data_IF_596102301435
#
_entry.id   IF_596102301435
#
_cell.length_a   1.000
_cell.length_b   1.000
_cell.length_c   1.000
_cell.angle_alpha   90.00
_cell.angle_beta   90.00
_cell.angle_gamma   90.00
#
_symmetry.space_group_name_H-M   'P 1'
#
loop_
_entity.id
_entity.type
_entity.pdbx_description
1 polymer ?
#
# COMPACT_ATOMS: atom_id res chain seq x y z
N UNK A 1 10.56 -13.01 4.01
CA UNK A 1 9.70 -11.86 4.59
C UNK A 1 10.47 -10.46 4.75
N UNK A 2 9.78 -9.56 4.37
CA UNK A 2 10.41 -8.41 4.10
C UNK A 2 10.08 -7.06 6.16
N UNK A 3 9.49 -7.92 6.73
CA UNK A 3 8.90 -7.10 7.69
C UNK A 3 9.56 -8.17 8.97
N UNK A 4 9.97 -7.11 10.22
CA UNK A 4 10.06 -7.83 11.22
C UNK A 4 9.25 -8.71 12.43
N UNK A 5 8.15 -8.99 11.28
CA UNK A 5 7.20 -10.11 11.76
C UNK A 5 7.78 -11.73 11.37
N UNK A 6 9.33 -11.33 10.49
CA UNK A 6 9.81 -12.76 10.66
C UNK A 6 10.61 -12.78 11.80
N UNK A 7 10.78 -12.10 12.74
CA UNK A 7 11.12 -13.03 14.65
C UNK A 7 10.48 -13.66 14.70
N UNK A 8 9.15 -13.85 14.81
CA UNK A 8 7.57 -14.22 14.89
C UNK A 8 7.59 -15.54 14.35
N UNK A 9 7.91 -15.63 12.66
CA UNK A 9 8.17 -17.00 12.26
C UNK A 9 9.23 -17.42 12.16
N UNK A 10 10.34 -16.84 13.08
CA UNK A 10 11.36 -17.91 13.71
C UNK A 10 10.77 -18.31 14.95
N UNK A 11 10.21 -17.96 15.65
CA UNK A 11 9.44 -18.60 17.29
C UNK A 11 8.84 -19.79 17.07
N UNK A 12 8.11 -19.26 15.68
CA UNK A 12 6.78 -20.84 15.09
C UNK A 12 7.96 -21.68 14.52
N UNK A 13 8.51 -21.39 13.54
CA UNK A 13 9.68 -22.30 13.66
C UNK A 13 10.22 -23.30 14.31
N UNK A 14 10.62 -22.84 15.65
CA UNK A 14 11.30 -23.32 16.29
C UNK A 14 10.26 -24.12 17.11
N UNK A 15 9.04 -23.40 17.69
CA UNK A 15 8.18 -24.76 18.16
C UNK A 15 7.94 -25.54 17.12
N UNK A 16 7.47 -25.57 15.99
CA UNK A 16 6.96 -26.50 14.90
C UNK A 16 8.72 -27.82 15.03
N UNK A 17 9.96 -27.34 14.76
CA UNK A 17 10.93 -28.12 15.12
C UNK A 17 11.04 -28.95 16.10
N UNK A 18 10.60 -28.58 17.47
CA UNK A 18 11.12 -29.05 18.72
C UNK A 18 9.84 -29.92 18.95
N UNK A 19 8.31 -29.48 18.67
CA UNK A 19 7.02 -30.25 19.17
C UNK A 19 7.41 -32.08 18.28
N UNK A 20 8.10 -32.24 17.63
CA UNK A 20 8.43 -33.29 16.82
C UNK A 20 9.55 -33.97 17.42
N UNK A 21 10.34 -33.77 19.00
CA UNK A 21 11.09 -34.19 19.45
C UNK A 21 10.35 -34.64 21.15
N UNK A 22 9.86 -35.84 20.66
CA UNK A 22 9.32 -36.74 21.67
C UNK A 22 8.31 -36.70 22.28
N UNK A 23 7.51 -37.53 22.85
CA UNK A 23 7.37 -38.94 21.28
C UNK A 23 5.52 -38.99 20.92
N UNK A 24 5.18 -40.00 20.31
CA UNK A 24 4.42 -38.78 19.01
C UNK A 24 3.03 -39.61 19.44
N UNK A 25 2.18 -38.17 19.67
CA UNK A 25 0.73 -38.58 19.51
C UNK A 25 0.24 -39.26 18.17
N UNK A 26 -0.13 -40.72 19.01
CA UNK A 26 -0.47 -41.72 18.06
C UNK A 26 -1.85 -41.77 17.80
N UNK A 27 -2.19 -40.36 17.80
CA UNK A 27 -3.86 -39.99 17.55
C UNK A 27 -3.69 -39.12 16.58
N UNK A 28 -2.22 -37.91 15.78
CA UNK A 28 -2.37 -37.22 15.05
C UNK A 28 -1.88 -38.34 13.83
N UNK A 29 -2.65 -38.50 12.73
CA UNK A 29 -1.82 -39.05 11.24
C UNK A 29 -0.57 -38.70 10.70
N UNK A 30 -0.03 -39.03 9.54
CA UNK A 30 1.22 -38.61 9.32
C UNK A 30 1.86 -37.34 8.92
N UNK A 31 1.94 -36.53 10.22
CA UNK A 31 2.21 -35.11 10.21
C UNK A 31 4.03 -35.43 9.55
N UNK A 32 4.46 -35.40 8.50
CA UNK A 32 5.91 -35.93 8.39
C UNK A 32 6.61 -34.71 8.83
N UNK A 33 8.03 -35.00 9.02
CA UNK A 33 8.92 -34.65 9.66
C UNK A 33 9.06 -33.22 9.12
N UNK A 34 8.85 -32.04 10.24
CA UNK A 34 9.05 -30.81 9.53
C UNK A 34 10.42 -30.40 9.78
N UNK A 35 11.20 -29.97 9.30
CA UNK A 35 12.17 -29.77 9.48
C UNK A 35 12.75 -28.48 8.31
N UNK A 36 11.93 -27.02 9.56
CA UNK A 36 12.12 -25.79 8.43
C UNK A 36 12.97 -25.07 8.80
N UNK A 37 14.05 -25.07 7.48
CA UNK A 37 15.30 -23.86 7.66
C UNK A 37 14.72 -23.05 7.69
N UNK A 38 15.35 -21.74 8.89
CA UNK A 38 14.92 -20.20 8.68
C UNK A 38 15.82 -19.61 7.93
N UNK A 39 14.92 -18.83 6.79
CA UNK A 39 15.92 -17.81 5.81
C UNK A 39 15.94 -16.85 6.07
N UNK A 40 16.92 -16.09 5.91
CA UNK A 40 17.28 -14.84 6.20
C UNK A 40 16.16 -13.57 6.27
N UNK A 41 16.03 -12.65 6.33
CA UNK A 41 15.08 -11.31 5.93
C UNK A 41 15.28 -10.91 4.63
N UNK A 42 14.17 -11.04 3.93
CA UNK A 42 14.58 -10.63 2.56
C UNK A 42 14.46 -9.03 2.25
N UNK A 43 15.84 -8.64 1.39
CA UNK A 43 16.25 -7.35 1.16
C UNK A 43 15.98 -6.67 -0.30
N UNK A 44 15.31 -8.29 -1.43
CA UNK A 44 15.29 -7.84 -2.93
C UNK A 44 14.47 -6.80 -3.14
N UNK A 45 15.13 -5.85 -4.41
CA UNK A 45 14.44 -4.48 -4.50
C UNK A 45 13.12 -5.12 -4.94
N UNK A 46 12.34 -4.09 -4.21
CA UNK A 46 10.93 -4.09 -4.45
C UNK A 46 9.94 -3.99 -5.61
N UNK A 47 10.76 -3.74 -6.81
CA UNK A 47 10.12 -3.81 -8.10
C UNK A 47 9.69 -5.27 -8.54
N UNK A 48 10.81 -6.28 -8.29
CA UNK A 48 10.78 -7.57 -8.44
C UNK A 48 9.98 -8.76 -7.99
N UNK A 49 9.07 -7.94 -6.95
CA UNK A 49 7.56 -8.93 -6.83
C UNK A 49 6.38 -8.26 -6.12
N UNK A 50 5.43 -8.74 -5.99
CA UNK A 50 4.28 -8.12 -5.43
C UNK A 50 4.36 -8.07 -3.85
N UNK A 51 5.14 -7.55 -3.44
CA UNK A 51 5.01 -7.99 -1.87
C UNK A 51 4.63 -6.37 -1.63
N UNK A 52 5.29 -4.91 -2.11
CA UNK A 52 4.53 -3.97 -2.14
C UNK A 52 3.11 -3.42 -2.33
N UNK A 53 3.23 -4.45 -3.53
CA UNK A 53 1.36 -4.42 -3.41
C UNK A 53 0.18 -4.82 -2.58
N UNK A 54 0.23 -6.04 -1.67
CA UNK A 54 0.27 -6.88 -0.45
C UNK A 54 0.16 -5.64 0.87
N UNK A 55 1.27 -5.33 0.55
CA UNK A 55 1.61 -4.11 1.78
C UNK A 55 0.27 -2.84 1.59
N UNK A 56 -0.08 -2.32 0.38
CA UNK A 56 -0.21 -1.49 -0.26
C UNK A 56 -2.12 -1.82 0.09
N UNK A 57 -2.33 -2.87 -0.55
CA UNK A 57 -3.68 -3.54 0.26
C UNK A 57 -3.94 -3.51 1.75
N UNK A 58 -3.39 -3.64 2.02
CA UNK A 58 -3.53 -3.46 3.98
C UNK A 58 -3.23 -1.90 4.40
N UNK A 59 -2.27 -1.04 4.21
CA UNK A 59 -2.48 -0.18 4.59
C UNK A 59 -1.50 1.12 3.63
N UNK A 60 -2.09 1.49 3.04
CA UNK A 60 -2.19 2.10 1.60
C UNK A 60 -3.12 2.72 1.53
N UNK A 61 -3.13 4.22 1.49
CA UNK A 61 -4.38 5.18 0.86
C UNK A 61 -4.05 6.03 -0.06
N UNK A 62 -5.02 5.96 -1.01
CA UNK A 62 -5.03 6.69 -2.02
C UNK A 62 -6.15 7.77 -2.23
N UNK A 63 -5.82 8.83 -2.34
CA UNK A 63 -6.39 10.02 -1.83
C UNK A 63 -6.55 11.56 -2.59
N UNK A 64 -7.50 12.18 -2.71
CA UNK A 64 -7.88 13.14 -4.30
C UNK A 64 -8.33 14.33 -3.10
N UNK A 65 -7.08 15.50 -2.97
CA UNK A 65 -7.52 16.64 -2.33
C UNK A 65 -8.00 17.89 -3.05
N UNK A 66 -9.36 18.16 -2.74
CA UNK A 66 -9.96 19.67 -3.77
C UNK A 66 -10.11 20.86 -2.21
N UNK A 67 -9.23 21.62 -2.46
CA UNK A 67 -9.27 22.84 -1.39
C UNK A 67 -9.73 23.54 -1.72
N UNK A 68 -10.70 24.31 -1.66
CA UNK A 68 -11.16 26.01 -2.54
C UNK A 68 -10.12 26.89 -1.87
N UNK A 69 -9.74 27.94 -2.87
CA UNK A 69 -8.84 28.61 -3.22
C UNK A 69 -9.80 29.85 -2.32
N UNK A 70 -9.38 30.50 -1.09
CA UNK A 70 -9.88 31.83 -0.84
C UNK A 70 -9.44 32.84 -1.34
N UNK A 71 -10.59 33.70 -1.06
CA UNK A 71 -10.58 35.33 -1.38
C UNK A 71 -9.37 36.49 -0.80
N UNK A 72 -8.44 36.69 -1.32
CA UNK A 72 -8.26 37.47 -2.75
C UNK A 72 -6.80 36.38 -2.78
N UNK A 73 -7.13 35.99 -4.37
CA UNK A 73 -6.25 35.39 -4.90
C UNK A 73 -6.07 35.42 -6.28
N UNK A 74 -5.26 34.79 -7.44
CA UNK A 74 -5.35 34.80 -8.93
C UNK A 74 -5.99 33.55 -9.36
N UNK A 75 -6.38 32.54 -8.35
CA UNK A 75 -7.34 31.15 -8.60
C UNK A 75 -8.64 31.38 -7.25
N UNK A 76 -9.00 32.61 -6.96
CA UNK A 76 -9.99 32.90 -6.01
C UNK A 76 -11.28 32.58 -6.21
N UNK A 77 -12.31 31.76 -6.03
CA UNK A 77 -13.65 31.62 -6.45
C UNK A 77 -13.61 31.01 -7.91
N UNK A 78 -13.03 30.67 -8.48
CA UNK A 78 -13.59 29.64 -9.81
C UNK A 78 -13.14 28.58 -9.72
N UNK A 79 -11.96 27.60 -9.30
CA UNK A 79 -11.72 26.15 -9.25
C UNK A 79 -11.31 25.52 -8.23
N UNK A 80 -11.38 24.55 -7.56
CA UNK A 80 -10.67 23.79 -6.18
C UNK A 80 -8.91 23.59 -6.95
N UNK A 81 -8.10 23.58 -5.80
CA UNK A 81 -6.73 23.17 -5.87
C UNK A 81 -7.20 21.60 -5.82
N UNK A 82 -6.90 21.03 -6.77
CA UNK A 82 -6.82 19.78 -6.73
C UNK A 82 -4.89 18.87 -6.53
N UNK A 83 -4.95 18.03 -5.54
CA UNK A 83 -3.78 16.94 -5.09
C UNK A 83 -4.06 15.61 -4.83
N UNK A 84 -3.80 14.82 -5.92
CA UNK A 84 -3.19 13.41 -6.03
C UNK A 84 -2.22 13.07 -4.76
N UNK A 85 -2.74 12.12 -4.44
CA UNK A 85 -1.38 11.56 -2.93
C UNK A 85 -1.71 10.26 -2.44
N UNK A 86 -1.05 9.30 -2.87
CA UNK A 86 -0.74 8.34 -1.87
C UNK A 86 0.20 8.25 -0.70
N UNK A 87 -0.60 7.81 0.25
CA UNK A 87 -0.06 7.88 1.66
C UNK A 87 0.29 6.24 2.11
N UNK A 88 1.32 5.88 3.07
CA UNK A 88 1.21 4.84 3.63
C UNK A 88 1.95 5.13 5.19
N UNK A 89 1.36 4.88 5.97
CA UNK A 89 1.49 5.03 7.43
C UNK A 89 1.35 3.54 8.37
N UNK A 90 2.62 3.62 9.07
CA UNK A 90 2.95 2.14 10.06
C UNK A 90 3.66 2.66 11.05
N UNK A 91 3.10 2.03 12.26
CA UNK A 91 3.63 2.38 13.61
C UNK A 91 5.37 2.06 13.66
N UNK A 92 5.84 2.76 14.57
CA UNK A 92 7.33 3.12 14.11
C UNK A 92 8.00 1.18 14.72
N UNK A 93 7.46 1.10 15.96
CA UNK A 93 7.40 -0.51 16.49
C UNK A 93 6.60 -1.56 16.47
N UNK A 94 6.51 -2.98 15.86
CA UNK A 94 5.27 -3.84 16.80
C UNK A 94 5.08 -3.93 17.73
N UNK A 95 4.39 -4.47 18.51
CA UNK A 95 3.69 -5.27 19.60
C UNK A 95 4.96 -5.57 20.36
N UNK A 96 6.24 -6.67 19.78
CA UNK A 96 7.48 -7.24 20.72
C UNK A 96 8.45 -5.66 20.41
N UNK A 97 8.03 -4.53 20.32
CA UNK A 97 9.04 -3.63 20.17
C UNK A 97 9.90 -3.67 18.74
N UNK A 98 9.91 -4.71 17.86
CA UNK A 98 10.68 -4.49 16.60
C UNK A 98 10.42 -3.74 16.04
N UNK A 99 11.50 -2.87 15.10
CA UNK A 99 11.56 -1.35 14.68
C UNK A 99 10.79 -2.00 12.83
N UNK A 100 9.67 -1.14 12.71
CA UNK A 100 9.40 -1.59 11.19
C UNK A 100 10.38 -0.63 9.98
N UNK A 101 11.54 -0.12 10.84
CA UNK A 101 11.81 1.44 9.78
C UNK A 101 12.57 0.92 8.60
N UNK A 102 13.67 -0.13 8.91
CA UNK A 102 14.08 -1.10 7.55
C UNK A 102 13.31 -1.18 6.53
N UNK A 103 12.31 -1.58 6.38
CA UNK A 103 11.43 -1.96 5.01
C UNK A 103 10.41 -0.80 4.54
N UNK A 104 9.90 0.47 5.97
CA UNK A 104 9.52 1.54 5.69
C UNK A 104 10.42 2.89 5.05
N UNK A 105 12.24 2.64 5.08
CA UNK A 105 12.87 3.59 4.88
C UNK A 105 13.56 2.83 3.02
N UNK A 106 13.17 1.55 2.95
CA UNK A 106 13.35 0.56 1.71
C UNK A 106 12.33 1.34 0.90
N UNK A 107 10.99 0.77 1.43
CA UNK A 107 9.95 2.04 0.54
C UNK A 107 9.93 3.22 0.20
N UNK A 108 10.30 4.17 0.73
CA UNK A 108 10.52 5.79 1.01
C UNK A 108 11.44 5.63 -0.24
N UNK A 109 12.56 5.12 -0.12
CA UNK A 109 13.90 5.07 -1.43
C UNK A 109 12.92 4.44 -2.94
N UNK A 110 12.45 3.17 -3.14
CA UNK A 110 12.11 2.79 -4.08
C UNK A 110 10.69 3.71 -4.75
N UNK A 111 9.91 4.44 -3.68
CA UNK A 111 9.10 5.67 -4.37
C UNK A 111 10.14 6.58 -4.44
N UNK A 112 11.25 7.02 -4.06
CA UNK A 112 11.43 8.18 -4.30
C UNK A 112 10.54 9.51 -3.15
N UNK A 113 10.20 9.06 -2.31
CA UNK A 113 9.76 9.89 -1.57
C UNK A 113 10.18 10.34 0.13
N UNK A 114 9.91 11.11 1.00
CA UNK A 114 10.23 11.02 1.79
C UNK A 114 9.89 10.29 3.59
N UNK A 115 10.93 9.81 3.76
CA UNK A 115 10.53 9.49 5.23
C UNK A 115 10.56 10.09 7.01
N UNK A 116 9.09 10.44 7.26
CA UNK A 116 8.95 10.97 8.47
C UNK A 116 8.42 10.02 9.51
N UNK A 117 8.62 10.65 10.39
CA UNK A 117 8.04 10.46 11.48
C UNK A 117 6.87 11.52 11.80
N UNK A 118 5.74 10.61 12.43
CA UNK A 118 4.64 11.49 12.38
C UNK A 118 4.35 11.04 14.08
N UNK A 119 3.42 11.68 14.51
CA UNK A 119 2.63 11.39 16.07
C UNK A 119 3.69 10.75 17.06
N UNK A 120 4.61 11.55 16.74
CA UNK A 120 5.56 11.31 17.58
C UNK A 120 5.23 11.23 19.18
N UNK A 121 4.86 12.45 19.76
CA UNK A 121 4.07 12.95 21.19
C UNK A 121 3.18 12.02 21.22
N UNK A 122 2.57 10.57 20.92
CA UNK A 122 1.61 9.91 21.38
C UNK A 122 1.71 8.72 21.59
N UNK A 123 1.41 7.79 22.29
CA UNK A 123 1.58 6.32 22.90
C UNK A 123 2.00 5.22 21.42
N UNK A 124 1.67 6.06 20.29
CA UNK A 124 1.36 5.08 19.34
C UNK A 124 2.54 5.85 18.05
N UNK A 125 3.51 6.19 18.09
CA UNK A 125 4.15 6.56 16.78
C UNK A 125 4.32 6.17 15.74
N UNK A 126 4.64 7.06 14.54
CA UNK A 126 4.21 6.11 12.92
C UNK A 126 5.73 7.07 12.10
N UNK A 127 5.77 5.99 11.14
CA UNK A 127 6.70 6.36 10.27
C UNK A 127 5.48 6.60 9.33
N UNK A 128 5.56 7.81 8.49
CA UNK A 128 4.57 7.87 7.10
C UNK A 128 5.64 8.21 5.46
N UNK A 129 4.78 7.92 4.58
CA UNK A 129 5.29 7.76 3.22
C UNK A 129 4.24 8.43 2.68
N UNK A 130 4.55 9.67 1.79
CA UNK A 130 3.66 10.30 0.80
C UNK A 130 3.92 10.72 -0.59
N UNK A 131 3.39 10.23 -1.02
CA UNK A 131 3.97 10.81 -2.96
C UNK A 131 2.92 12.13 -3.30
N UNK A 132 3.46 12.98 -3.42
CA UNK A 132 3.12 14.28 -3.57
C UNK A 132 3.16 14.96 -4.98
N UNK A 133 4.10 14.23 -5.95
CA UNK A 133 4.75 15.09 -6.94
C UNK A 133 3.86 14.25 -8.29
N UNK A 134 3.86 14.34 -9.28
CA UNK A 134 3.59 13.72 -10.66
C UNK A 134 4.34 12.14 -10.84
N UNK A 135 5.66 13.01 -11.01
CA UNK A 135 6.77 11.77 -10.87
C UNK A 135 6.59 10.67 -10.13
N UNK A 136 6.55 11.03 -8.98
CA UNK A 136 6.82 10.12 -7.45
C UNK A 136 5.18 9.28 -7.53
N UNK A 137 4.21 9.89 -8.16
CA UNK A 137 2.62 9.24 -8.59
C UNK A 137 3.05 8.18 -9.66
N UNK A 138 3.94 8.65 -10.67
CA UNK A 138 4.00 7.81 -11.83
C UNK A 138 4.93 6.85 -11.40
N UNK A 139 5.80 6.75 -10.68
CA UNK A 139 6.45 5.42 -10.10
C UNK A 139 5.75 4.30 -9.42
N UNK A 140 4.91 4.72 -8.67
CA UNK A 140 3.90 4.04 -8.11
C UNK A 140 2.60 3.51 -9.10
N UNK A 141 2.39 3.83 -9.78
CA UNK A 141 1.64 3.70 -10.94
C UNK A 141 2.11 2.73 -12.05
N UNK A 142 3.92 2.72 -12.76
CA UNK A 142 4.16 1.66 -13.20
C UNK A 142 4.51 0.47 -12.11
N UNK A 143 4.72 0.62 -10.83
CA UNK A 143 4.55 -0.58 -10.12
C UNK A 143 3.46 -1.52 -9.80
N UNK A 144 2.14 -0.36 -9.64
CA UNK A 144 1.19 -0.94 -9.43
C UNK A 144 0.35 -2.13 -10.84
N UNK A 145 0.91 -1.58 -11.95
CA UNK A 145 0.85 -1.47 -13.48
C UNK A 145 1.39 -3.31 -13.41
N UNK A 146 2.07 -3.81 -13.10
CA UNK A 146 2.76 -4.72 -13.39
C UNK A 146 2.25 -5.64 -11.83
N UNK A 147 1.88 -5.71 -11.03
CA UNK A 147 1.83 -6.08 -9.26
C UNK A 147 0.53 -5.31 -9.16
N UNK A 148 -1.02 -5.70 -9.83
CA UNK A 148 -1.44 -4.79 -9.57
C UNK A 148 -2.32 -5.18 -7.73
N UNK A 149 -3.26 -4.35 -7.85
CA UNK A 149 -4.20 -4.42 -5.99
C UNK A 149 -5.39 -4.90 -6.49
N UNK A 150 -5.79 -6.22 -5.60
CA UNK A 150 -6.87 -7.07 -5.59
C UNK A 150 -8.38 -6.81 -5.22
N UNK A 151 -8.17 -6.18 -4.00
CA UNK A 151 -9.24 -5.95 -3.20
C UNK A 151 -10.01 -4.77 -3.52
N UNK A 152 -10.60 -4.17 -2.78
CA UNK A 152 -11.85 -2.85 -3.41
C UNK A 152 -11.18 -1.51 -3.45
N UNK A 153 -9.59 -1.53 -2.69
CA UNK A 153 -8.51 -0.39 -3.27
C UNK A 153 -7.66 -0.69 -4.45
N UNK A 154 -7.76 -1.68 -5.58
CA UNK A 154 -7.76 -1.61 -6.35
C UNK A 154 -8.79 -0.60 -7.66
N UNK A 155 -10.11 -0.77 -7.31
CA UNK A 155 -11.00 0.74 -7.41
C UNK A 155 -10.67 1.44 -7.05
N UNK A 156 -10.31 2.26 -6.23
CA UNK A 156 -10.12 3.52 -5.35
C UNK A 156 -8.72 4.06 -6.07
N UNK A 157 -7.60 3.09 -6.18
CA UNK A 157 -6.90 3.23 -7.34
C UNK A 157 -6.65 3.42 -8.54
N UNK A 158 -8.02 2.93 -9.35
CA UNK A 158 -7.92 3.29 -10.75
C UNK A 158 -8.73 4.72 -11.03
N UNK A 159 -9.83 5.13 -10.02
CA UNK A 159 -10.26 6.20 -10.02
C UNK A 159 -9.52 7.36 -9.83
N UNK A 160 -8.70 7.31 -8.45
CA UNK A 160 -7.30 8.26 -8.51
C UNK A 160 -5.74 8.22 -9.64
N UNK A 161 -5.60 6.98 -10.36
CA UNK A 161 -4.85 7.02 -11.90
C UNK A 161 -5.74 7.53 -12.93
N UNK A 162 -7.14 7.59 -13.06
CA UNK A 162 -7.54 8.31 -14.15
C UNK A 162 -7.42 9.78 -13.52
N UNK A 163 -7.69 10.09 -12.64
CA UNK A 163 -7.47 11.77 -12.27
C UNK A 163 -6.20 12.03 -12.33
N UNK A 164 -5.27 11.12 -11.96
CA UNK A 164 -3.53 11.79 -12.46
C UNK A 164 -3.13 11.83 -13.44
N UNK A 165 -3.90 10.92 -14.42
CA UNK A 165 -3.70 10.99 -15.79
C UNK A 165 -4.47 12.52 -16.47
N UNK A 166 -4.97 13.42 -15.76
CA UNK A 166 -5.27 15.05 -16.13
C UNK A 166 -4.65 15.52 -15.98
N UNK A 167 -3.22 14.88 -14.89
CA UNK A 167 -2.21 15.97 -14.94
C UNK A 167 -1.03 15.79 -16.07
N UNK A 168 -1.15 15.18 -17.07
CA UNK A 168 -0.04 14.99 -17.74
C UNK A 168 -0.54 15.91 -19.61
N UNK A 169 0.36 16.32 -19.77
CA UNK A 169 1.20 17.47 -19.38
C UNK A 169 0.84 18.54 -18.20
N UNK A 170 -0.02 18.85 -18.10
CA UNK A 170 -0.66 19.40 -17.16
C UNK A 170 -1.68 19.39 -17.12
N UNK A 171 -2.32 19.90 -16.27
CA UNK A 171 -3.94 19.58 -15.69
C UNK A 171 -4.84 21.01 -16.58
N UNK A 172 -5.59 20.76 -16.87
CA UNK A 172 -6.02 21.89 -17.37
C UNK A 172 -7.37 22.14 -16.65
N UNK A 173 -7.46 23.59 -16.19
CA UNK A 173 -8.66 23.89 -15.20
C UNK A 173 -10.04 23.95 -16.43
N UNK A 174 -10.75 23.32 -16.48
CA UNK A 174 -12.32 23.50 -17.59
C UNK A 174 -12.80 22.83 -16.34
N UNK A 175 -14.24 23.12 -16.26
CA UNK A 175 -15.43 22.74 -15.37
C UNK A 175 -15.83 21.24 -16.04
N UNK A 176 -15.20 20.85 -17.27
CA UNK A 176 -15.14 19.40 -17.31
C UNK A 176 -14.94 18.86 -16.61
N UNK A 177 -13.18 19.04 -16.54
CA UNK A 177 -12.02 18.31 -16.43
C UNK A 177 -12.33 18.39 -14.48
N UNK A 178 -13.09 19.42 -13.80
CA UNK A 178 -13.17 19.37 -12.31
C UNK A 178 -14.35 18.40 -12.01
N UNK A 179 -15.22 18.84 -13.17
CA UNK A 179 -16.84 17.65 -12.91
C UNK A 179 -15.96 16.30 -12.45
N UNK A 180 -15.50 16.14 -13.83
CA UNK A 180 -14.86 14.67 -14.08
C UNK A 180 -13.70 14.39 -12.38
N UNK A 181 -13.18 15.11 -11.97
CA UNK A 181 -12.56 14.98 -10.72
C UNK A 181 -13.44 14.52 -9.75
N UNK A 182 -14.22 15.23 -9.67
CA UNK A 182 -15.59 15.58 -8.73
C UNK A 182 -16.41 14.38 -8.59
N UNK A 183 -16.83 14.09 -9.69
CA UNK A 183 -17.34 12.56 -9.72
C UNK A 183 -16.45 11.45 -9.47
N UNK A 184 -15.21 11.31 -10.22
CA UNK A 184 -14.02 9.71 -9.88
C UNK A 184 -14.22 10.06 -8.15
N UNK A 185 -13.47 10.87 -7.43
CA UNK A 185 -13.43 11.59 -5.78
C UNK A 185 -14.92 10.66 -5.36
N UNK A 186 -16.10 10.98 -5.43
CA UNK A 186 -17.30 11.12 -5.01
C UNK A 186 -17.72 8.90 -5.01
N UNK A 187 -16.80 8.85 -5.81
CA UNK A 187 -16.88 6.72 -5.84
C UNK A 187 -15.71 6.66 -5.23
N UNK A 188 -14.25 6.90 -4.50
CA UNK A 188 -13.54 7.09 -4.03
C UNK A 188 -13.40 6.35 -2.47
N UNK A 189 -12.57 5.36 -1.53
CA UNK A 189 -12.60 4.89 -0.25
C UNK A 189 -14.02 4.60 0.34
N UNK A 190 -14.47 5.33 1.37
CA UNK A 190 -15.46 5.22 2.64
C UNK A 190 -16.82 6.10 1.28
N UNK A 191 -17.05 6.94 0.65
CA UNK A 191 -18.05 7.21 -0.08
C UNK A 191 -18.31 6.20 -1.09
N UNK A 192 -17.45 4.85 -1.54
CA UNK A 192 -18.07 3.95 -2.84
C UNK A 192 -19.12 2.87 -1.84
N UNK A 193 -20.20 3.03 -2.84
CA UNK A 193 -21.12 2.06 -2.77
C UNK A 193 -21.38 0.95 -3.53
N UNK A 194 -20.91 1.30 -4.73
CA UNK A 194 -20.74 0.47 -6.36
C UNK A 194 -19.02 -0.67 -6.26
N UNK A 195 -19.09 -1.74 -6.18
CA UNK A 195 -17.95 -2.71 -5.94
C UNK A 195 -17.90 -3.16 -7.15
N UNK A 196 -17.18 -3.71 -8.32
CA UNK A 196 -16.66 -4.61 -9.02
C UNK A 196 -15.81 -5.17 -9.36
N UNK A 197 -15.49 -6.39 -9.63
CA UNK A 197 -14.30 -7.49 -9.45
C UNK A 197 -14.20 -7.98 -10.69
N UNK A 198 -14.65 -7.27 -11.69
CA UNK A 198 -13.73 -7.51 -13.13
C UNK A 198 -12.38 -8.05 -13.09
N UNK A 199 -11.77 -7.29 -13.12
CA UNK A 199 -10.36 -7.27 -12.56
C UNK A 199 -9.71 -8.79 -12.30
N UNK A 200 -10.72 -9.29 -11.21
CA UNK A 200 -10.52 -10.88 -10.70
C UNK A 200 -10.50 -12.09 -11.57
N UNK A 201 -11.47 -11.50 -12.47
CA UNK A 201 -11.71 -12.62 -14.17
C UNK A 201 -10.43 -13.55 -14.37
N UNK A 202 -9.66 -12.52 -14.41
CA UNK A 202 -8.52 -13.36 -15.11
C UNK A 202 -7.36 -13.98 -14.13
N UNK A 203 -7.31 -13.47 -12.48
CA UNK A 203 -6.72 -13.41 -11.07
C UNK A 203 -6.33 -15.01 -10.83
N UNK A 204 -7.32 -16.36 -11.41
CA UNK A 204 -6.93 -17.46 -11.98
C UNK A 204 -6.52 -17.64 -12.77
N UNK A 205 -5.37 -17.45 -14.06
CA UNK A 205 -5.77 -18.39 -15.49
C UNK A 205 -5.63 -20.04 -14.93
N UNK A 206 -6.43 -19.92 -14.53
CA UNK A 206 -6.98 -21.96 -14.35
C UNK A 206 -6.95 -22.28 -16.02
N UNK A 207 -5.96 -22.99 -16.54
CA UNK A 207 -5.60 -23.44 -17.95
C UNK A 207 -6.70 -24.87 -17.28
N UNK A 208 -7.66 -24.74 -18.06
CA UNK A 208 -8.91 -26.01 -18.22
C UNK A 208 -8.15 -26.64 -19.46
#
# INVERSE_FOLDING_TARGET
MKTPKINSLYKLIDWLNTKNSNPPIRTLGPLRWVNLNKLPLNIDYLGNSAWLSGMIESDGHFSVRTTKTPWPGPLAGNYPKIECKFELSQRQKDHLGYSNELFLANIAKFLKVSFKNTRENTPHPQYRLRTMSLETNLILVNYLNEYPLFGSKFLDYNNWKEILNLFNPKFRYSKENIDKVLNLKKEMNDNRTIFTWNHLNNFYNLDY
#
